data_IF_298055434699
#
_entry.id   IF_298055434699
#
_cell.length_a   1.000
_cell.length_b   1.000
_cell.length_c   1.000
_cell.angle_alpha   90.00
_cell.angle_beta   90.00
_cell.angle_gamma   90.00
#
_symmetry.space_group_name_H-M   'P 1'
#
loop_
_entity.id
_entity.type
_entity.pdbx_description
1 polymer ?
#
# COMPACT_ATOMS: atom_id res chain seq x y z
N UNK A 1 -11.89 -6.22 28.16
CA UNK A 1 -12.55 -5.89 27.23
C UNK A 1 -12.16 -6.35 26.33
N UNK A 2 -12.97 -6.94 25.36
CA UNK A 2 -12.98 -7.91 24.35
C UNK A 2 -11.84 -6.79 23.57
N UNK A 3 -11.13 -6.98 22.95
CA UNK A 3 -9.71 -7.22 22.47
C UNK A 3 -9.47 -5.30 22.17
N UNK A 4 -8.27 -4.85 22.57
CA UNK A 4 -8.10 -3.57 22.13
C UNK A 4 -7.38 -4.16 20.92
N UNK A 5 -7.05 -3.89 19.66
CA UNK A 5 -7.00 -3.93 18.34
C UNK A 5 -5.57 -3.20 18.41
N UNK A 6 -4.33 -3.62 19.18
CA UNK A 6 -3.39 -2.56 19.63
C UNK A 6 -3.26 -2.28 18.35
N UNK A 7 -3.75 -1.38 17.43
CA UNK A 7 -2.67 -0.81 16.01
C UNK A 7 -1.10 -0.28 16.54
N UNK A 8 -0.37 -1.42 17.03
CA UNK A 8 1.00 -1.09 17.25
C UNK A 8 1.29 -0.23 15.92
N UNK A 9 1.68 0.97 15.87
CA UNK A 9 2.20 2.04 14.74
C UNK A 9 3.18 0.94 14.46
N UNK A 10 3.17 0.32 13.30
CA UNK A 10 4.50 -0.35 12.73
C UNK A 10 5.40 0.69 11.49
N UNK A 11 5.82 1.33 12.61
CA UNK A 11 7.52 1.44 11.85
C UNK A 11 7.70 0.15 11.47
N UNK A 12 7.11 -1.07 10.73
CA UNK A 12 7.62 -1.62 9.68
C UNK A 12 8.70 -0.81 8.92
N UNK A 13 10.19 -1.76 8.62
CA UNK A 13 10.75 -1.18 8.00
C UNK A 13 10.67 -1.98 6.64
N UNK A 14 9.19 -1.60 5.84
CA UNK A 14 9.10 -2.10 5.09
C UNK A 14 9.16 -1.11 3.54
N UNK A 15 9.74 -1.55 2.58
CA UNK A 15 10.44 -1.02 1.65
C UNK A 15 9.23 -1.19 0.65
N UNK A 16 9.19 -0.62 -0.57
CA UNK A 16 7.82 -0.57 -1.66
C UNK A 16 9.06 -1.25 -2.59
N UNK A 17 8.58 -2.66 -2.74
CA UNK A 17 8.56 -3.54 -3.69
C UNK A 17 8.51 -3.59 -5.20
N UNK A 18 7.03 -3.15 -5.42
CA UNK A 18 6.15 -2.93 -6.34
C UNK A 18 4.99 -1.58 -6.68
N UNK A 19 4.51 -1.10 -7.49
CA UNK A 19 3.53 -0.38 -7.42
C UNK A 19 2.75 -1.05 -8.78
N UNK A 20 1.21 -1.80 -8.77
CA UNK A 20 0.24 -2.14 -9.76
C UNK A 20 -0.63 -0.95 -9.82
N UNK A 21 -1.20 -0.99 -11.13
CA UNK A 21 -2.32 -0.73 -11.43
C UNK A 21 -3.74 -1.97 -10.73
N UNK A 22 -5.16 -1.52 -11.05
CA UNK A 22 -6.08 -2.84 -10.23
C UNK A 22 -5.89 -3.48 -11.81
N UNK A 23 -5.30 -3.62 -12.63
CA UNK A 23 -5.09 -4.87 -13.51
C UNK A 23 -3.95 -5.97 -13.14
N UNK A 24 -2.84 -5.11 -12.05
CA UNK A 24 -1.72 -5.92 -11.82
C UNK A 24 -0.73 -5.31 -12.55
N UNK A 25 -0.68 -4.66 -13.61
CA UNK A 25 0.32 -3.72 -14.31
C UNK A 25 1.05 -3.22 -13.67
N UNK A 26 2.71 -3.44 -13.78
CA UNK A 26 3.42 -2.79 -13.25
C UNK A 26 3.73 -0.96 -14.01
N UNK A 27 3.12 -0.16 -12.64
CA UNK A 27 3.15 1.29 -13.54
C UNK A 27 4.16 2.31 -11.84
N UNK A 28 4.70 3.39 -12.61
CA UNK A 28 5.31 4.17 -11.87
C UNK A 28 3.92 5.26 -11.02
N UNK A 29 4.11 6.07 -10.50
CA UNK A 29 3.31 6.87 -9.08
C UNK A 29 2.50 7.50 -10.11
N UNK A 30 1.25 7.91 -10.63
CA UNK A 30 0.40 8.42 -11.62
C UNK A 30 -0.93 8.89 -10.64
N UNK A 31 -1.20 10.05 -11.39
CA UNK A 31 -2.56 10.88 -10.79
C UNK A 31 -3.30 10.63 -11.43
N UNK A 32 -4.68 10.13 -10.98
CA UNK A 32 -5.84 10.05 -10.80
C UNK A 32 -6.07 8.30 -11.32
N UNK A 33 -4.71 7.71 -11.20
CA UNK A 33 -5.06 5.84 -11.60
C UNK A 33 -5.10 5.45 -9.59
N UNK A 34 -5.44 4.26 -9.69
CA UNK A 34 -5.47 4.11 -7.98
C UNK A 34 -4.74 2.40 -8.49
N UNK A 35 -3.55 3.22 -7.36
CA UNK A 35 -2.10 2.59 -7.17
C UNK A 35 -2.35 1.69 -6.33
N UNK A 36 -1.74 0.57 -6.44
CA UNK A 36 -1.82 -0.47 -5.61
C UNK A 36 0.05 -0.66 -4.98
N UNK A 37 0.52 -0.50 -3.80
CA UNK A 37 1.84 -0.46 -2.99
C UNK A 37 1.79 -2.03 -2.86
N UNK A 38 3.23 -2.76 -3.21
CA UNK A 38 3.39 -3.98 -2.16
C UNK A 38 4.50 -3.58 -1.52
N UNK A 39 4.58 -4.10 -0.77
CA UNK A 39 5.38 -4.17 0.07
C UNK A 39 6.46 -5.24 1.02
N UNK A 40 8.01 -5.27 1.25
CA UNK A 40 8.47 -6.07 0.92
C UNK A 40 7.86 -6.88 2.23
N UNK A 41 7.17 -6.69 3.57
CA UNK A 41 6.47 -7.72 4.63
C UNK A 41 5.10 -8.09 4.00
N UNK A 42 5.10 -8.27 2.63
CA UNK A 42 3.70 -8.95 1.89
C UNK A 42 2.82 -8.22 2.00
N UNK A 43 2.31 -6.68 2.64
CA UNK A 43 1.21 -6.06 2.72
C UNK A 43 1.22 -5.22 1.56
N UNK A 44 -0.51 -4.38 1.50
CA UNK A 44 -0.57 -4.04 0.02
C UNK A 44 -1.43 -2.59 0.67
N UNK A 45 -0.83 -1.81 0.13
CA UNK A 45 -1.69 -0.47 0.29
C UNK A 45 -2.67 0.20 -1.12
N UNK A 46 -3.47 0.79 -1.08
CA UNK A 46 -4.16 1.27 -1.95
C UNK A 46 -4.35 2.88 -2.07
N UNK A 47 -3.83 3.62 -2.82
CA UNK A 47 -3.58 4.82 -2.96
C UNK A 47 -4.24 5.21 -3.89
N UNK A 48 -5.37 6.83 -4.51
CA UNK A 48 -5.58 7.30 -4.79
C UNK A 48 -5.16 8.74 -5.21
N UNK A 49 -4.37 9.04 -6.21
CA UNK A 49 -3.83 10.54 -6.14
C UNK A 49 -4.72 11.31 -6.82
N UNK A 50 -5.44 12.39 -6.58
CA UNK A 50 -6.11 13.58 -6.65
C UNK A 50 -5.52 14.80 -7.11
N UNK A 51 -5.38 15.20 -7.77
CA UNK A 51 -4.98 16.83 -8.15
C UNK A 51 -6.69 17.83 -7.56
#
# INVERSE_FOLDING_TARGET
NPLDIIENGKESNREIVRIVDVMGREIDYENGVIMLFQYSDGSVEKKVVLK
#
